data_IF_868955442184
#
_entry.id   IF_868955442184
#
_cell.length_a   1.000
_cell.length_b   1.000
_cell.length_c   1.000
_cell.angle_alpha   90.00
_cell.angle_beta   90.00
_cell.angle_gamma   90.00
#
_symmetry.space_group_name_H-M   'P 1'
#
loop_
_entity.id
_entity.type
_entity.pdbx_description
1 polymer ?
#
# COMPACT_ATOMS: atom_id res chain seq x y z
N UNK A 1 6.69 -15.57 -5.74
CA UNK A 1 6.12 -16.16 -4.76
C UNK A 1 7.02 -17.28 -4.10
N UNK A 2 8.04 -16.87 -2.92
CA UNK A 2 8.78 -17.76 -2.69
C UNK A 2 8.41 -19.51 -2.29
N UNK A 3 8.47 -20.42 -3.48
CA UNK A 3 8.00 -21.62 -3.07
C UNK A 3 9.14 -22.93 -3.05
N UNK A 4 9.35 -22.95 -1.62
CA UNK A 4 10.26 -23.60 -1.42
C UNK A 4 9.95 -24.92 -0.16
N UNK A 5 10.04 -26.18 -0.80
CA UNK A 5 9.40 -27.15 0.72
C UNK A 5 10.72 -27.13 1.64
N UNK A 6 11.94 -27.23 1.02
CA UNK A 6 12.81 -27.75 1.91
C UNK A 6 13.48 -26.79 2.79
N UNK A 7 13.57 -25.13 2.25
CA UNK A 7 13.44 -23.90 2.85
C UNK A 7 12.53 -24.11 4.40
N UNK A 8 11.13 -23.97 4.31
CA UNK A 8 9.91 -24.17 4.92
C UNK A 8 10.44 -24.80 5.93
N UNK A 9 10.75 -25.94 5.68
CA UNK A 9 10.90 -27.09 6.79
C UNK A 9 12.31 -27.00 7.69
N UNK A 10 13.60 -26.62 6.84
CA UNK A 10 14.76 -25.88 7.78
C UNK A 10 14.41 -24.44 8.76
N UNK A 11 13.33 -23.78 8.21
CA UNK A 11 12.90 -22.56 8.86
C UNK A 11 11.88 -23.36 10.18
N UNK A 12 11.07 -24.07 10.25
CA UNK A 12 10.28 -24.83 10.91
C UNK A 12 11.55 -25.76 11.96
N UNK A 13 12.07 -26.45 11.47
CA UNK A 13 13.05 -26.72 12.45
C UNK A 13 14.33 -26.60 12.94
N UNK A 14 14.64 -25.38 13.26
CA UNK A 14 15.24 -24.47 13.36
C UNK A 14 14.49 -23.15 14.96
N UNK A 15 12.98 -22.82 14.11
CA UNK A 15 12.26 -22.18 15.25
C UNK A 15 11.42 -23.42 15.99
N UNK A 16 11.06 -24.70 15.75
CA UNK A 16 11.24 -25.65 16.95
C UNK A 16 12.27 -25.45 17.77
N UNK A 17 13.41 -25.40 18.05
CA UNK A 17 14.23 -25.33 18.78
C UNK A 17 14.06 -24.39 20.09
N UNK A 18 13.30 -23.42 19.38
CA UNK A 18 13.14 -22.24 20.34
C UNK A 18 11.79 -22.34 21.10
N UNK A 19 11.12 -22.02 19.87
CA UNK A 19 9.53 -22.58 20.87
C UNK A 19 8.90 -23.23 19.59
N UNK A 20 8.50 -24.57 19.96
CA UNK A 20 7.86 -25.58 19.18
C UNK A 20 6.47 -25.25 18.85
N UNK A 21 5.43 -24.17 20.00
CA UNK A 21 4.03 -23.83 19.01
C UNK A 21 4.37 -22.71 18.48
N UNK A 22 5.41 -21.56 18.22
CA UNK A 22 5.37 -20.44 17.25
C UNK A 22 5.47 -20.78 16.46
N UNK A 23 7.22 -22.36 16.13
CA UNK A 23 7.25 -22.63 15.23
C UNK A 23 5.80 -23.40 14.30
N UNK A 24 4.92 -24.30 14.66
CA UNK A 24 3.97 -24.61 14.13
C UNK A 24 3.01 -23.81 13.60
N UNK A 25 2.62 -23.02 14.94
CA UNK A 25 2.08 -21.23 14.09
C UNK A 25 2.47 -21.18 12.93
N UNK A 26 3.75 -20.68 12.98
CA UNK A 26 4.38 -20.27 11.47
C UNK A 26 4.28 -21.04 10.73
N UNK A 27 4.97 -22.08 10.61
CA UNK A 27 4.49 -23.02 9.69
C UNK A 27 3.08 -23.41 8.78
N UNK A 28 2.16 -23.68 9.73
CA UNK A 28 0.64 -23.48 9.40
C UNK A 28 0.70 -22.32 8.53
N UNK A 29 0.71 -21.14 8.91
CA UNK A 29 0.23 -19.79 8.33
C UNK A 29 0.66 -19.86 7.01
N UNK A 30 2.09 -20.08 7.31
CA UNK A 30 2.19 -20.14 5.84
C UNK A 30 1.91 -21.35 4.57
N UNK A 31 1.93 -22.28 5.15
CA UNK A 31 1.23 -23.63 4.45
C UNK A 31 -0.29 -22.96 3.75
N UNK A 32 -0.89 -22.19 4.70
CA UNK A 32 -2.39 -21.48 4.82
C UNK A 32 -2.31 -20.28 3.57
N UNK A 33 -1.27 -19.54 3.80
CA UNK A 33 -0.67 -18.57 2.52
C UNK A 33 -0.50 -18.94 0.66
N UNK A 34 0.09 -20.10 1.13
CA UNK A 34 0.27 -20.88 -0.16
C UNK A 34 -0.97 -21.20 -0.71
N UNK A 35 -1.96 -22.21 -0.19
CA UNK A 35 -3.29 -22.42 -0.36
C UNK A 35 -4.22 -21.11 -0.72
N UNK A 36 -3.70 -20.36 -0.08
CA UNK A 36 -4.88 -18.86 0.11
C UNK A 36 -4.77 -18.23 -1.41
N UNK A 37 -3.22 -17.96 -1.29
CA UNK A 37 -2.73 -17.05 -2.81
C UNK A 37 -3.25 -17.86 -4.11
N UNK A 38 -2.58 -19.34 -3.86
CA UNK A 38 -2.91 -20.16 -5.08
C UNK A 38 -4.59 -20.33 -5.47
N UNK A 39 -5.74 -20.49 -4.49
CA UNK A 39 -6.99 -20.14 -4.53
C UNK A 39 -7.29 -18.74 -5.19
N UNK A 40 -7.30 -18.00 -3.86
CA UNK A 40 -7.73 -16.54 -4.43
C UNK A 40 -7.06 -15.72 -5.90
N UNK A 41 -5.61 -16.43 -6.47
CA UNK A 41 -5.41 -15.46 -7.64
C UNK A 41 -5.90 -16.14 -8.71
N UNK A 42 -7.01 -17.85 -8.48
CA UNK A 42 -7.24 -18.27 -9.86
C UNK A 42 -8.48 -17.71 -10.14
N UNK A 43 -9.22 -17.11 -11.43
CA UNK A 43 -10.07 -16.17 -11.91
C UNK A 43 -11.37 -16.99 -10.67
N UNK A 44 -12.15 -17.68 -10.90
CA UNK A 44 -13.01 -18.37 -10.26
C UNK A 44 -13.15 -18.11 -8.85
N UNK A 45 -12.13 -18.51 -8.58
CA UNK A 45 -12.31 -17.80 -6.84
C UNK A 45 -11.86 -16.85 -6.43
N UNK A 46 -11.61 -15.97 -7.27
CA UNK A 46 -10.97 -14.14 -6.95
C UNK A 46 -11.89 -13.45 -6.31
N UNK A 47 -10.89 -13.48 -4.92
CA UNK A 47 -12.02 -12.89 -3.80
C UNK A 47 -11.21 -11.11 -3.65
N UNK A 48 -12.06 -10.16 -4.54
CA UNK A 48 -11.76 -8.65 -4.88
C UNK A 48 -11.81 -8.51 -6.46
N UNK A 49 -12.01 -7.48 -6.64
CA UNK A 49 -12.13 -6.33 -7.76
C UNK A 49 -10.87 -5.68 -8.21
N UNK A 50 -9.87 -6.08 -9.82
CA UNK A 50 -9.15 -5.82 -10.33
C UNK A 50 -9.62 -4.32 -9.91
N UNK A 51 -8.51 -3.04 -9.92
CA UNK A 51 -8.54 -1.59 -10.45
C UNK A 51 -8.97 -1.15 -11.57
N UNK A 52 -7.97 -2.29 -12.49
CA UNK A 52 -7.73 -2.41 -13.98
C UNK A 52 -9.17 -2.82 -14.53
N UNK A 53 -10.12 -3.78 -13.80
CA UNK A 53 -11.55 -4.04 -14.19
C UNK A 53 -12.78 -2.87 -14.22
N UNK A 54 -12.58 -1.91 -13.82
CA UNK A 54 -12.97 -0.58 -13.33
C UNK A 54 -12.09 0.47 -14.26
N UNK A 55 -11.40 0.50 -15.29
CA UNK A 55 -10.64 1.11 -16.13
C UNK A 55 -11.00 2.18 -16.16
N UNK A 56 -12.40 2.35 -16.94
CA UNK A 56 -13.22 3.46 -17.20
C UNK A 56 -13.95 4.07 -15.90
N UNK A 57 -13.58 3.82 -14.62
CA UNK A 57 -13.96 4.61 -13.54
C UNK A 57 -13.03 5.69 -13.30
N UNK A 58 -11.78 5.51 -14.08
CA UNK A 58 -10.63 6.37 -13.27
C UNK A 58 -9.81 6.93 -14.42
N UNK A 59 -8.87 7.78 -14.48
CA UNK A 59 -7.83 8.13 -15.27
C UNK A 59 -6.57 8.59 -14.57
N UNK A 60 -6.86 8.83 -13.30
CA UNK A 60 -5.88 9.24 -11.91
C UNK A 60 -6.39 8.34 -10.80
N UNK A 61 -5.58 7.39 -10.21
CA UNK A 61 -5.99 6.25 -9.17
C UNK A 61 -4.97 6.84 -7.70
N UNK A 62 -5.94 7.28 -6.90
CA UNK A 62 -4.95 7.47 -5.37
C UNK A 62 -5.15 6.07 -4.31
N UNK A 63 -4.54 5.88 -4.60
CA UNK A 63 -4.34 4.79 -3.41
C UNK A 63 -4.02 4.87 -1.96
N UNK A 64 -4.85 5.24 -0.77
CA UNK A 64 -4.10 5.20 0.32
C UNK A 64 -3.92 3.96 1.18
N UNK A 65 -2.61 3.79 1.56
CA UNK A 65 -1.95 2.71 2.30
C UNK A 65 -3.09 1.82 3.34
N UNK A 66 -3.58 0.89 3.43
CA UNK A 66 -4.21 0.36 4.88
C UNK A 66 -5.39 1.51 4.66
N UNK A 67 -5.93 1.89 4.10
CA UNK A 67 -7.04 2.89 4.07
C UNK A 67 -8.43 2.50 4.39
N UNK A 68 -9.10 2.61 5.61
CA UNK A 68 -10.52 1.94 5.64
C UNK A 68 -11.59 2.63 5.20
N UNK A 69 -13.01 2.21 4.82
CA UNK A 69 -13.98 2.59 4.45
C UNK A 69 -14.71 3.67 5.76
N UNK A 70 -14.77 3.22 6.92
CA UNK A 70 -15.56 4.44 7.59
C UNK A 70 -14.41 5.45 8.14
N UNK A 71 -12.79 5.10 8.04
CA UNK A 71 -12.14 6.28 8.11
C UNK A 71 -12.33 7.51 7.27
N UNK A 72 -11.74 7.01 5.99
CA UNK A 72 -12.22 7.99 4.86
C UNK A 72 -13.53 8.59 5.07
N UNK A 73 -14.52 7.67 5.61
CA UNK A 73 -16.03 8.32 5.63
C UNK A 73 -16.28 9.48 6.54
N UNK A 74 -15.23 9.14 7.87
CA UNK A 74 -15.40 10.23 8.74
C UNK A 74 -14.56 11.59 8.82
N UNK A 75 -13.91 11.29 7.54
CA UNK A 75 -12.88 12.88 7.82
C UNK A 75 -13.64 13.39 6.02
N UNK A 76 -14.11 12.98 5.34
CA UNK A 76 -14.73 13.22 4.27
C UNK A 76 -15.36 14.96 4.37
N UNK A 77 -15.88 15.02 4.95
CA UNK A 77 -16.80 16.70 5.55
C UNK A 77 -15.90 17.61 5.59
N UNK A 78 -14.44 17.06 5.72
CA UNK A 78 -13.66 17.89 5.70
C UNK A 78 -13.03 18.77 4.55
N UNK A 79 -13.11 18.17 2.91
CA UNK A 79 -12.55 18.10 2.39
C UNK A 79 -13.55 17.79 0.89
N UNK A 80 -13.40 19.18 0.08
CA UNK A 80 -14.15 19.78 -0.40
C UNK A 80 -14.73 18.49 -1.98
N UNK A 81 -12.94 18.42 -2.15
CA UNK A 81 -12.71 17.40 -3.50
C UNK A 81 -13.63 15.80 -2.82
N UNK A 82 -13.65 15.39 -1.99
CA UNK A 82 -14.42 14.55 -1.63
C UNK A 82 -15.48 14.06 -1.63
N UNK A 83 -16.57 13.19 -2.46
CA UNK A 83 -17.49 13.60 -2.33
C UNK A 83 -18.55 13.12 -0.71
N UNK A 84 -19.38 13.67 -0.53
CA UNK A 84 -20.78 13.12 0.70
C UNK A 84 -20.33 11.72 1.50
N UNK A 85 -20.11 11.38 3.10
CA UNK A 85 -19.56 10.09 3.39
C UNK A 85 -21.09 9.00 2.84
N UNK A 86 -22.09 9.71 2.32
CA UNK A 86 -22.85 8.66 1.72
C UNK A 86 -22.70 8.26 0.32
N UNK A 87 -21.95 9.09 -0.35
CA UNK A 87 -21.59 8.71 -1.70
C UNK A 87 -20.62 7.84 -1.49
N UNK A 88 -19.29 8.03 -0.42
CA UNK A 88 -18.50 7.25 -0.77
C UNK A 88 -18.53 5.02 -0.78
N UNK A 89 -18.81 4.94 -1.74
CA UNK A 89 -18.85 3.34 -1.95
C UNK A 89 -17.68 2.69 -1.39
N UNK A 90 -17.49 1.49 -1.66
CA UNK A 90 -16.44 0.49 -0.90
C UNK A 90 -16.20 -0.77 -2.20
N UNK A 91 -15.16 -1.26 -2.16
CA UNK A 91 -14.99 -2.45 -2.89
C UNK A 91 -14.06 -3.60 -2.24
N UNK A 92 -13.86 -4.59 -2.75
CA UNK A 92 -13.49 -5.76 -2.37
C UNK A 92 -12.18 -6.09 -2.53
N UNK A 93 -10.79 -5.28 -1.93
CA UNK A 93 -9.69 -5.36 -2.66
C UNK A 93 -9.01 -6.64 -3.05
N UNK A 94 -7.99 -6.55 -3.77
CA UNK A 94 -7.40 -7.97 -4.15
C UNK A 94 -6.39 -8.53 -3.56
N UNK A 95 -5.79 -7.83 -2.30
CA UNK A 95 -4.87 -7.72 -1.02
C UNK A 95 -5.37 -7.84 -0.18
N UNK A 96 -4.93 -8.22 1.30
CA UNK A 96 -4.95 -7.99 2.27
C UNK A 96 -3.71 -7.45 3.17
N UNK A 97 -2.69 -7.20 2.25
CA UNK A 97 -1.32 -6.54 2.40
C UNK A 97 -1.21 -5.76 1.79
N UNK A 98 0.06 -4.96 1.14
CA UNK A 98 0.57 -4.58 -0.14
C UNK A 98 1.42 -5.74 -1.09
N UNK A 99 1.62 -6.43 -0.71
CA UNK A 99 3.29 -7.63 -1.26
C UNK A 99 1.92 -8.63 -1.79
N UNK A 100 0.03 -8.58 -1.45
CA UNK A 100 -0.60 -9.58 -1.96
C UNK A 100 -1.59 -8.63 -3.20
N UNK A 101 -1.59 -7.26 -3.01
CA UNK A 101 -2.10 -6.41 -3.65
C UNK A 101 -1.45 -6.29 -4.78
N UNK A 102 -0.45 -5.66 -5.18
CA UNK A 102 0.70 -5.85 -6.23
C UNK A 102 0.66 -6.83 -7.09
N UNK A 103 1.18 -8.20 -6.55
CA UNK A 103 1.03 -9.25 -7.60
C UNK A 103 -0.23 -10.01 -7.99
N UNK A 104 -0.92 -9.27 -7.54
CA UNK A 104 -2.44 -9.89 -7.88
C UNK A 104 -3.33 -8.56 -9.17
N UNK A 105 -2.68 -7.38 -8.72
CA UNK A 105 -3.81 -6.01 -9.45
C UNK A 105 -2.74 -6.22 -10.44
N UNK A 106 -1.20 -5.77 -10.63
CA UNK A 106 -0.78 -5.89 -11.75
C UNK A 106 -0.38 -7.16 -12.70
N UNK A 107 -0.96 -8.04 -12.94
CA UNK A 107 -0.82 -8.99 -13.76
C UNK A 107 -1.40 -8.73 -15.42
N UNK A 108 -0.32 -9.93 -16.00
CA UNK A 108 -0.46 -9.99 -17.47
C UNK A 108 -1.79 -9.92 -18.50
N UNK A 109 -3.14 -9.83 -17.50
CA UNK A 109 -4.36 -9.90 -17.86
C UNK A 109 -4.67 -8.35 -18.21
N UNK A 110 -4.19 -7.47 -17.30
CA UNK A 110 -4.44 -6.07 -17.70
C UNK A 110 -3.16 -5.68 -18.91
N UNK A 111 -2.29 -6.17 -19.42
CA UNK A 111 -0.99 -5.17 -19.88
C UNK A 111 -1.45 -4.49 -20.69
N UNK A 112 -2.57 -4.49 -21.55
CA UNK A 112 -2.45 -3.01 -22.04
C UNK A 112 -2.92 -1.86 -21.63
N UNK A 113 -3.89 -2.06 -20.84
CA UNK A 113 -3.91 -0.99 -19.78
C UNK A 113 -2.89 -0.37 -18.78
N UNK A 114 -2.28 -1.82 -18.60
CA UNK A 114 -0.61 -1.33 -17.59
C UNK A 114 0.31 -0.47 -18.37
N UNK A 115 0.39 -0.36 -19.61
CA UNK A 115 1.15 -0.49 -20.70
C UNK A 115 1.19 1.26 -20.82
N UNK A 116 0.28 1.51 -20.41
CA UNK A 116 -0.67 2.89 -20.58
C UNK A 116 -0.64 3.88 -19.11
N UNK A 117 -0.24 2.91 -18.28
CA UNK A 117 -0.03 3.63 -16.75
C UNK A 117 1.31 4.04 -15.94
N UNK A 118 1.55 5.15 -15.64
CA UNK A 118 2.48 5.62 -15.03
C UNK A 118 2.06 5.31 -13.22
N UNK A 119 3.32 4.91 -12.97
CA UNK A 119 2.63 4.07 -11.26
C UNK A 119 3.84 4.64 -10.35
N UNK A 120 3.27 5.88 -9.30
CA UNK A 120 4.13 6.51 -8.36
C UNK A 120 3.76 6.03 -7.20
N UNK A 121 4.95 5.28 -6.54
CA UNK A 121 4.81 4.66 -5.42
C UNK A 121 5.49 5.02 -4.09
N UNK A 122 5.15 4.97 -2.83
CA UNK A 122 5.79 4.78 -1.72
C UNK A 122 6.11 3.85 -0.85
N UNK A 123 5.50 2.98 -1.32
CA UNK A 123 5.83 1.55 -1.22
C UNK A 123 6.76 0.74 -1.54
N UNK A 124 7.66 0.31 -0.61
CA UNK A 124 8.65 -0.68 -0.81
C UNK A 124 8.48 -1.87 -1.70
N UNK A 125 7.44 -2.73 -1.23
CA UNK A 125 6.79 -3.62 -1.94
C UNK A 125 6.83 -3.39 -3.48
N UNK A 126 6.83 -2.74 -3.90
CA UNK A 126 6.92 -2.56 -5.22
C UNK A 126 8.06 -3.16 -5.72
N UNK A 127 9.22 -2.29 -5.05
CA UNK A 127 10.66 -3.08 -5.68
C UNK A 127 10.82 -4.57 -5.46
N UNK A 128 10.66 -5.01 -4.46
CA UNK A 128 9.97 -5.83 -3.90
C UNK A 128 9.14 -7.11 -5.54
N UNK A 129 8.36 -6.81 -5.49
CA UNK A 129 7.40 -7.61 -6.57
C UNK A 129 8.10 -7.65 -8.02
N UNK A 130 8.66 -5.82 -8.42
CA UNK A 130 8.81 -5.77 -9.85
C UNK A 130 10.23 -5.83 -9.89
N UNK A 131 11.33 -5.81 -9.03
CA UNK A 131 12.00 -6.11 -9.52
C UNK A 131 13.23 -7.19 -8.86
N UNK A 132 12.71 -7.43 -7.57
CA UNK A 132 13.53 -8.73 -6.87
C UNK A 132 12.44 -9.71 -7.75
N UNK A 133 11.20 -10.01 -8.18
CA UNK A 133 10.23 -10.79 -8.80
C UNK A 133 9.82 -11.72 -7.32
N UNK A 134 9.99 -11.30 -6.02
CA UNK A 134 9.53 -11.53 -4.78
C UNK A 134 8.23 -11.39 -4.66
N UNK A 135 7.02 -12.73 -4.77
CA UNK A 135 5.78 -11.93 -4.57
C UNK A 135 5.60 -12.51 -2.91
N UNK A 136 4.42 -12.64 -2.43
CA UNK A 136 3.67 -12.98 -1.49
C UNK A 136 3.63 -14.24 -1.53
N UNK A 137 3.57 -15.03 -0.27
CA UNK A 137 3.93 -14.63 1.04
C UNK A 137 5.25 -14.22 1.23
N UNK A 138 5.77 -12.76 2.00
CA UNK A 138 7.01 -12.81 2.22
C UNK A 138 8.20 -13.70 2.50
N UNK A 139 7.89 -14.81 2.81
CA UNK A 139 8.59 -16.44 3.63
C UNK A 139 8.53 -17.37 2.75
N UNK A 140 9.26 -18.27 2.76
CA UNK A 140 9.10 -19.93 1.96
C UNK A 140 7.52 -20.05 2.68
N UNK A 141 6.76 -20.43 1.33
CA UNK A 141 5.72 -21.38 2.03
C UNK A 141 5.73 -23.26 1.18
N UNK A 142 5.23 -24.13 1.52
CA UNK A 142 5.50 -25.51 0.99
C UNK A 142 5.10 -25.80 -0.45
N UNK A 143 3.76 -24.99 -0.35
CA UNK A 143 3.70 -25.07 -2.01
C UNK A 143 2.42 -23.50 -2.40
N UNK A 144 2.43 -23.76 -3.25
CA UNK A 144 1.54 -22.55 -3.93
C UNK A 144 2.04 -21.81 -5.38
N UNK A 145 0.95 -21.13 -6.53
CA UNK A 145 1.23 -20.42 -7.26
C UNK A 145 0.05 -19.69 -7.44
N UNK A 146 1.17 -18.04 -8.02
CA UNK A 146 -0.17 -17.49 -8.76
C UNK A 146 -0.72 -17.98 -9.75
N UNK A 147 -2.39 -17.21 -10.09
CA UNK A 147 -3.05 -17.78 -10.88
C UNK A 147 -2.83 -17.01 -12.10
N UNK A 148 -2.25 -16.08 -12.05
CA UNK A 148 -1.92 -14.84 -13.34
C UNK A 148 -0.01 -14.59 -12.92
N UNK A 149 0.21 -14.42 -13.82
CA UNK A 149 1.49 -13.93 -14.09
C UNK A 149 1.60 -12.19 -13.14
N UNK A 150 2.69 -11.70 -12.68
CA UNK A 150 3.01 -10.16 -12.39
C UNK A 150 3.49 -10.02 -13.52
N UNK A 151 3.25 -8.67 -14.27
CA UNK A 151 3.81 -7.91 -15.26
C UNK A 151 5.23 -7.71 -14.83
N UNK A 152 5.96 -7.19 -16.03
CA UNK A 152 7.69 -6.56 -15.32
C UNK A 152 7.77 -5.33 -15.30
N UNK A 153 8.43 -4.80 -15.20
CA UNK A 153 8.63 -3.50 -15.24
C UNK A 153 8.68 -2.88 -16.20
N UNK A 154 9.52 -3.12 -17.33
CA UNK A 154 8.95 -2.43 -18.81
C UNK A 154 7.49 -2.54 -18.82
N UNK A 155 6.71 -3.26 -18.73
CA UNK A 155 4.99 -2.85 -18.96
C UNK A 155 4.63 -1.99 -18.47
N UNK A 156 4.84 -1.19 -17.65
CA UNK A 156 4.91 0.63 -17.34
C UNK A 156 5.23 1.28 -18.36
N UNK A 157 3.93 2.10 -18.44
CA UNK A 157 4.62 3.70 -19.40
C UNK A 157 5.48 4.29 -18.38
N UNK A 158 5.72 4.02 -16.43
CA UNK A 158 6.33 4.59 -15.81
C UNK A 158 6.39 3.64 -14.70
N UNK A 159 7.29 3.00 -13.82
CA UNK A 159 7.31 2.86 -12.43
C UNK A 159 8.69 3.74 -11.59
N UNK A 160 7.87 4.44 -10.98
CA UNK A 160 8.68 5.38 -9.97
C UNK A 160 8.29 4.77 -8.22
N UNK A 161 9.29 3.73 -8.16
CA UNK A 161 9.66 3.63 -6.44
C UNK A 161 9.89 4.82 -5.40
N UNK A 162 9.26 5.67 -5.50
CA UNK A 162 9.39 6.97 -4.29
C UNK A 162 10.42 6.83 -3.26
N UNK A 163 10.44 5.73 -2.32
CA UNK A 163 10.90 5.49 -1.22
C UNK A 163 12.65 5.15 -1.28
N UNK A 164 13.29 5.04 -2.73
CA UNK A 164 14.26 5.44 -2.71
C UNK A 164 15.32 6.29 -2.66
N UNK A 165 14.27 7.07 -2.82
CA UNK A 165 15.16 8.82 -2.87
C UNK A 165 14.44 9.81 -1.66
N UNK A 166 13.34 9.21 -1.29
CA UNK A 166 12.15 10.54 -0.50
C UNK A 166 12.11 9.87 0.78
N UNK A 167 12.47 9.08 1.54
CA UNK A 167 12.18 8.19 3.25
C UNK A 167 12.84 9.32 3.65
N UNK A 168 11.92 9.35 4.66
CA UNK A 168 12.65 10.78 6.05
C UNK A 168 13.64 9.92 6.89
N UNK A 169 14.48 10.36 6.96
CA UNK A 169 15.22 9.60 8.13
C UNK A 169 14.95 9.61 9.49
N UNK A 170 13.66 10.47 10.35
CA UNK A 170 13.19 10.61 10.99
C UNK A 170 12.23 10.32 11.30
N UNK A 171 11.50 9.85 10.40
CA UNK A 171 10.00 9.25 10.45
C UNK A 171 9.92 7.80 9.72
N UNK A 172 11.19 7.48 9.10
CA UNK A 172 11.40 6.09 8.09
C UNK A 172 9.97 5.79 7.21
N UNK A 173 9.95 6.76 6.98
CA UNK A 173 8.46 6.93 5.96
C UNK A 173 8.49 7.89 5.11
N UNK A 174 7.97 7.42 3.82
CA UNK A 174 8.00 8.81 3.00
C UNK A 174 6.92 9.38 3.17
N UNK A 175 7.06 10.87 2.97
CA UNK A 175 5.87 11.98 3.26
C UNK A 175 4.48 11.99 2.20
N UNK A 176 3.73 12.16 2.22
CA UNK A 176 2.69 12.41 1.36
C UNK A 176 2.71 13.63 -0.10
N UNK A 177 3.62 14.25 0.72
CA UNK A 177 3.94 15.12 -0.21
C UNK A 177 5.21 14.94 -1.35
N UNK A 178 5.84 14.03 -1.37
CA UNK A 178 7.10 13.42 -2.55
C UNK A 178 6.04 12.82 -3.21
N UNK A 179 4.88 11.88 -2.79
CA UNK A 179 4.39 11.02 -3.78
C UNK A 179 3.51 12.04 -4.58
N UNK A 180 2.79 13.14 -3.78
CA UNK A 180 1.79 14.32 -5.12
C UNK A 180 3.05 14.77 -5.98
N UNK A 181 4.55 15.42 -5.54
CA UNK A 181 4.71 15.63 -6.28
C UNK A 181 5.56 15.06 -7.68
N UNK A 182 5.94 14.41 -7.30
CA UNK A 182 6.67 12.81 -8.42
C UNK A 182 5.00 12.64 -9.38
N UNK A 183 3.92 12.79 -9.03
CA UNK A 183 3.14 12.62 -9.56
C UNK A 183 2.28 14.03 -11.04
N UNK A 184 2.66 14.74 -9.71
CA UNK A 184 2.61 16.24 -10.75
C UNK A 184 3.77 16.86 -11.61
N UNK A 185 4.82 15.98 -11.26
CA UNK A 185 5.44 16.22 -12.26
C UNK A 185 5.71 15.02 -13.40
N UNK A 186 5.27 13.55 -12.71
CA UNK A 186 4.87 13.10 -14.14
C UNK A 186 3.72 13.37 -14.83
N UNK A 187 2.93 13.95 -14.69
CA UNK A 187 1.82 14.66 -14.73
C UNK A 187 1.86 15.37 -16.40
N UNK A 188 2.86 16.48 -16.11
CA UNK A 188 3.39 17.82 -16.53
C UNK A 188 4.78 17.20 -17.74
N UNK A 189 4.93 15.70 -17.48
CA UNK A 189 6.43 15.60 -18.23
C UNK A 189 5.81 14.83 -19.97
N UNK A 190 6.49 15.57 -20.57
CA UNK A 190 5.87 15.05 -22.62
C UNK A 190 6.39 13.61 -22.34
N UNK A 191 7.44 13.38 -22.17
CA UNK A 191 8.34 12.41 -21.88
C UNK A 191 7.53 10.62 -21.78
N UNK A 192 6.73 11.26 -20.88
CA UNK A 192 5.59 10.00 -20.01
C UNK A 192 4.47 10.08 -20.56
N UNK A 193 4.81 9.00 -21.70
CA UNK A 193 3.47 8.61 -22.52
C UNK A 193 2.24 7.52 -21.68
N UNK A 194 1.75 8.43 -20.64
CA UNK A 194 0.35 7.87 -20.13
C UNK A 194 -1.04 8.34 -20.20
N UNK A 195 -2.01 7.15 -20.33
CA UNK A 195 -3.09 8.01 -20.46
C UNK A 195 -3.48 7.83 -18.67
N UNK A 196 -3.19 7.23 -17.86
CA UNK A 196 -3.65 7.07 -16.28
C UNK A 196 -2.09 7.00 -15.62
N UNK A 197 -2.60 7.32 -14.25
CA UNK A 197 -1.63 7.41 -13.34
C UNK A 197 -2.18 7.16 -12.10
N UNK A 198 -1.14 6.36 -11.22
CA UNK A 198 -1.12 5.84 -10.43
C UNK A 198 -0.73 6.83 -9.06
N UNK A 199 -1.02 7.18 -7.85
CA UNK A 199 -0.52 7.79 -7.01
C UNK A 199 -0.71 6.91 -6.00
N UNK A 200 0.41 6.34 -5.30
CA UNK A 200 0.26 5.33 -4.17
C UNK A 200 0.93 5.67 -2.79
N UNK A 201 0.01 6.27 -1.66
CA UNK A 201 0.78 7.10 -0.33
C UNK A 201 1.04 5.61 0.74
N UNK A 202 1.86 5.51 1.07
CA UNK A 202 2.35 5.11 2.60
C UNK A 202 1.12 5.30 3.44
N UNK A 203 0.19 6.25 3.41
CA UNK A 203 -0.36 6.57 4.75
C UNK A 203 -2.11 6.45 4.45
N UNK A 204 -2.72 5.86 5.35
CA UNK A 204 -2.60 5.67 6.85
C UNK A 204 -2.24 4.69 7.70
N UNK A 205 -0.97 4.19 7.03
CA UNK A 205 0.02 3.26 7.62
C UNK A 205 0.82 4.13 8.48
N UNK A 206 1.00 3.00 9.51
CA UNK A 206 2.33 3.34 10.49
C UNK A 206 3.32 3.57 9.86
N UNK A 207 4.03 4.24 10.42
CA UNK A 207 4.32 5.23 11.97
C UNK A 207 3.03 6.56 11.77
N UNK A 208 2.28 6.76 12.73
CA UNK A 208 1.13 7.49 12.86
C UNK A 208 2.30 8.99 13.15
N UNK A 209 2.92 9.51 12.40
CA UNK A 209 3.92 10.43 12.32
C UNK A 209 3.30 12.07 11.97
N UNK A 210 1.67 12.27 12.16
CA UNK A 210 1.32 13.61 11.78
C UNK A 210 1.80 14.66 12.70
N UNK A 211 1.66 14.14 14.29
CA UNK A 211 1.83 14.65 14.97
C UNK A 211 2.97 15.51 15.80
N UNK A 212 3.73 13.82 15.60
CA UNK A 212 5.28 14.34 16.14
C UNK A 212 5.76 14.89 14.44
N UNK A 213 5.37 15.38 13.45
CA UNK A 213 5.62 16.59 12.42
C UNK A 213 5.37 18.33 12.55
N UNK A 214 3.68 18.16 13.39
CA UNK A 214 3.25 19.35 13.83
C UNK A 214 3.83 20.03 14.84
N UNK A 215 4.50 18.92 15.92
CA UNK A 215 5.03 19.66 17.23
C UNK A 215 6.78 19.27 16.70
N UNK A 216 7.17 19.49 15.51
CA UNK A 216 8.60 19.38 15.26
C UNK A 216 9.73 17.96 15.99
N UNK A 217 9.21 17.07 16.27
CA UNK A 217 9.41 15.86 17.30
C UNK A 217 9.79 14.36 17.05
N UNK A 218 10.74 14.10 17.51
CA UNK A 218 10.37 12.35 16.90
C UNK A 218 9.18 11.45 17.07
N UNK A 219 9.25 10.25 17.02
CA UNK A 219 8.02 9.65 17.36
C UNK A 219 8.28 9.06 19.04
N UNK A 220 6.89 9.16 19.22
CA UNK A 220 6.97 8.39 20.58
C UNK A 220 6.88 6.67 20.00
N UNK A 221 6.98 6.25 21.12
CA UNK A 221 6.89 4.84 20.74
C UNK A 221 5.44 4.31 20.61
N UNK A 222 4.26 4.60 20.54
CA UNK A 222 2.64 4.61 20.29
C UNK A 222 2.59 5.18 18.82
N UNK A 223 3.79 5.86 18.62
CA UNK A 223 3.43 6.47 17.07
C UNK A 223 3.89 5.68 16.21
N UNK A 224 5.24 5.01 16.65
CA UNK A 224 5.97 4.04 15.71
C UNK A 224 5.53 3.01 15.64
N UNK A 225 5.26 1.87 17.09
CA UNK A 225 4.83 0.61 16.96
C UNK A 225 3.48 0.81 18.13
N UNK A 226 2.40 1.24 17.11
CA UNK A 226 1.14 1.28 18.67
C UNK A 226 0.37 0.10 18.70
N UNK A 227 0.84 -1.44 17.66
CA UNK A 227 0.61 -2.52 17.97
C UNK A 227 1.21 -3.09 19.37
N UNK A 228 2.45 -3.05 19.44
CA UNK A 228 3.36 -3.12 20.73
C UNK A 228 2.56 -2.54 21.93
N UNK A 229 2.33 -1.30 21.66
CA UNK A 229 1.80 -0.35 22.83
C UNK A 229 0.61 -1.20 23.14
N UNK A 230 -0.63 -1.44 22.15
CA UNK A 230 -1.61 -1.65 22.38
C UNK A 230 -2.20 -3.12 23.01
N UNK A 231 -0.70 -4.19 22.78
CA UNK A 231 -0.93 -5.17 23.31
C UNK A 231 -0.22 -5.54 24.88
N UNK A 232 0.23 -4.31 24.97
CA UNK A 232 1.10 -3.57 26.78
C UNK A 232 0.04 -2.95 27.65
N UNK A 233 -1.40 -2.79 26.91
CA UNK A 233 -2.41 -2.13 27.83
C UNK A 233 -1.65 -0.32 27.70
N UNK A 234 -0.52 0.06 27.10
CA UNK A 234 -0.20 1.32 27.42
C UNK A 234 -0.48 2.81 26.17
N UNK A 235 -1.63 2.03 25.61
CA UNK A 235 -2.48 2.81 24.47
C UNK A 235 -3.84 1.95 24.75
N UNK A 236 -4.70 2.77 24.37
CA UNK A 236 -6.45 2.47 23.89
C UNK A 236 -6.46 2.34 22.36
N UNK A 237 -6.98 1.56 21.81
CA UNK A 237 -7.85 1.77 20.39
C UNK A 237 -8.02 2.81 19.76
N UNK A 238 -8.77 3.60 21.09
CA UNK A 238 -9.30 5.04 20.53
C UNK A 238 -8.17 6.03 20.19
N UNK A 239 -7.25 5.98 20.64
CA UNK A 239 -5.81 6.47 20.97
C UNK A 239 -5.25 6.25 19.08
N UNK A 240 -4.91 4.64 19.28
CA UNK A 240 -4.47 4.63 17.77
C UNK A 240 -5.39 5.31 16.54
N UNK A 241 -6.78 4.98 16.80
CA UNK A 241 -7.79 5.66 16.05
C UNK A 241 -7.43 7.01 15.41
N UNK A 242 -6.93 8.00 16.75
CA UNK A 242 -6.76 9.48 16.28
C UNK A 242 -5.64 9.32 15.49
N UNK A 243 -4.47 8.76 16.09
CA UNK A 243 -3.24 8.86 15.41
C UNK A 243 -3.14 7.76 13.63
N UNK A 244 -3.95 7.63 13.86
CA UNK A 244 -4.43 6.71 11.85
C UNK A 244 -5.26 7.99 11.55
N UNK A 245 -6.69 8.58 12.27
CA UNK A 245 -7.08 9.41 11.53
C UNK A 245 -6.22 11.04 11.19
N UNK A 246 -6.09 11.17 11.83
CA UNK A 246 -4.60 12.25 11.66
C UNK A 246 -3.70 12.25 10.81
N UNK A 247 -2.82 11.15 10.95
CA UNK A 247 -1.89 10.63 9.42
C UNK A 247 -2.87 10.50 8.34
N UNK A 248 -4.44 10.10 8.03
CA UNK A 248 -5.12 10.25 7.24
C UNK A 248 -5.33 11.51 6.45
N UNK A 249 -5.87 12.60 7.42
CA UNK A 249 -5.76 13.89 7.18
C UNK A 249 -4.29 14.52 6.37
N UNK A 250 -2.74 14.30 7.22
CA UNK A 250 -2.50 14.52 6.24
C UNK A 250 -2.10 14.45 5.09
N UNK A 251 -2.46 13.02 4.73
CA UNK A 251 -2.12 12.30 3.41
C UNK A 251 -3.35 13.08 2.12
N UNK A 252 -4.72 13.33 2.87
CA UNK A 252 -5.75 13.78 2.08
C UNK A 252 -5.10 15.53 1.75
N UNK A 253 -4.76 16.26 2.99
CA UNK A 253 -4.36 17.85 2.31
C UNK A 253 -3.31 17.11 1.11
N UNK A 254 -2.16 16.51 1.05
CA UNK A 254 -1.40 16.52 -0.14
C UNK A 254 -2.02 15.65 -1.37
N UNK A 255 -3.08 14.65 -1.12
CA UNK A 255 -3.85 14.73 -2.20
C UNK A 255 -5.07 15.94 -2.78
N UNK A 256 -5.53 16.50 -1.62
CA UNK A 256 -6.15 18.13 -2.44
C UNK A 256 -5.25 18.98 -3.16
N UNK A 257 -3.71 19.03 -2.94
CA UNK A 257 -3.15 19.57 -3.63
C UNK A 257 -2.69 18.85 -5.21
N UNK A 258 -2.76 17.84 -5.17
CA UNK A 258 -2.46 16.78 -6.01
C UNK A 258 -3.49 16.73 -7.18
N UNK A 259 -5.08 17.14 -6.58
CA UNK A 259 -6.31 17.30 -7.41
C UNK A 259 -6.38 18.52 -8.24
N UNK A 260 -5.96 19.56 -6.96
CA UNK A 260 -5.36 20.62 -8.09
C UNK A 260 -4.40 21.04 -8.86
N UNK A 261 -3.77 19.82 -9.14
CA UNK A 261 -2.68 20.14 -10.07
C UNK A 261 -2.11 19.01 -11.09
N UNK A 262 -3.36 18.50 -11.17
CA UNK A 262 -3.09 17.24 -12.33
C UNK A 262 -4.38 17.22 -12.87
N UNK A 263 -4.60 17.12 -14.76
CA UNK A 263 -5.68 16.88 -14.98
C UNK A 263 -6.35 15.52 -15.02
N UNK A 264 -7.14 15.21 -14.33
CA UNK A 264 -8.04 13.87 -14.75
C UNK A 264 -9.13 14.12 -14.61
N UNK A 265 -10.40 13.65 -15.17
CA UNK A 265 -11.62 13.67 -15.96
C UNK A 265 -12.28 12.75 -14.38
N UNK A 266 -11.78 11.64 -14.30
CA UNK A 266 -11.78 10.82 -13.29
C UNK A 266 -10.91 10.49 -12.29
N UNK A 267 -10.90 10.76 -11.02
CA UNK A 267 -10.14 10.60 -10.15
C UNK A 267 -11.31 9.48 -8.79
N UNK A 268 -10.25 8.16 -8.81
CA UNK A 268 -10.76 7.33 -8.02
C UNK A 268 -9.54 7.33 -6.89
N UNK A 269 -10.19 7.91 -5.58
CA UNK A 269 -9.74 7.75 -4.08
C UNK A 269 -9.66 5.88 -3.89
N UNK A 270 -9.06 5.00 -3.38
CA UNK A 270 -8.96 3.92 -2.87
C UNK A 270 -8.24 3.44 -2.00
N UNK A 271 -7.88 2.45 -1.78
CA UNK A 271 -6.70 1.78 -0.56
C UNK A 271 -6.34 0.23 -1.52
N UNK A 272 -4.95 -0.14 -1.63
CA UNK A 272 -4.64 -1.34 -1.62
C UNK A 272 -4.92 -2.58 -0.66
N UNK A 273 -5.24 -2.21 0.60
CA UNK A 273 -6.36 -3.01 1.66
C UNK A 273 -6.64 -2.11 3.12
N UNK A 274 -6.97 -2.23 3.74
CA UNK A 274 -7.55 -1.79 5.16
C UNK A 274 -6.91 -2.22 6.43
N UNK A 275 -7.41 -1.91 7.61
CA UNK A 275 -6.15 -1.97 9.10
C UNK A 275 -7.51 -2.43 9.59
N UNK A 276 -6.62 -3.19 10.45
CA UNK A 276 -7.60 -3.80 11.80
C UNK A 276 -7.29 -2.87 13.42
N UNK A 277 -8.27 -2.41 13.21
CA UNK A 277 -7.55 -1.72 14.80
C UNK A 277 -8.08 -2.12 16.10
N UNK A 278 -7.53 -3.28 16.36
CA UNK A 278 -7.41 -4.25 17.29
C UNK A 278 -8.67 -5.11 17.58
N UNK A 279 -9.89 -5.07 16.37
CA UNK A 279 -10.38 -6.18 15.71
C UNK A 279 -10.08 -7.32 15.79
N UNK A 280 -10.66 -8.37 16.75
CA UNK A 280 -9.88 -9.89 17.33
C UNK A 280 -8.95 -10.07 17.63
N UNK A 281 -8.53 -8.75 18.51
CA UNK A 281 -7.11 -8.50 19.17
C UNK A 281 -6.13 -8.47 17.73
N UNK A 282 -6.55 -8.17 17.33
CA UNK A 282 -5.57 -8.10 15.77
C UNK A 282 -5.36 -6.52 15.50
N UNK A 283 -4.15 -5.87 15.66
CA UNK A 283 -3.61 -4.87 15.20
C UNK A 283 -2.58 -5.27 14.01
N UNK A 284 -3.04 -4.81 12.56
CA UNK A 284 -2.31 -4.89 11.60
C UNK A 284 -3.31 -5.20 10.16
N UNK A 285 -2.64 -5.63 9.16
CA UNK A 285 -3.36 -5.87 8.33
C UNK A 285 -2.58 -7.31 7.78
N UNK A 286 -2.65 -8.66 8.14
CA UNK A 286 -1.74 -10.19 7.99
C UNK A 286 -2.45 -10.37 6.37
N UNK A 287 -1.17 -10.75 5.38
CA UNK A 287 -1.64 -11.45 4.32
C UNK A 287 -2.71 -12.18 4.59
N UNK A 288 -3.44 -12.55 3.59
CA UNK A 288 -4.34 -13.50 3.22
C UNK A 288 -4.81 -13.85 4.40
N UNK A 289 -5.84 -12.29 5.22
CA UNK A 289 -6.68 -12.25 5.93
C UNK A 289 -8.00 -11.66 5.45
N UNK A 290 -9.17 -12.86 5.18
CA UNK A 290 -10.83 -12.09 4.21
C UNK A 290 -11.31 -11.35 5.57
N UNK A 291 -10.49 -11.14 6.56
CA UNK A 291 -11.98 -9.58 7.23
C UNK A 291 -11.70 -8.52 6.43
N UNK A 292 -12.84 -8.19 6.31
CA UNK A 292 -14.14 -6.98 5.81
C UNK A 292 -13.36 -5.60 5.98
N UNK A 293 -12.84 -5.24 7.28
CA UNK A 293 -11.98 -4.28 7.45
C UNK A 293 -10.59 -4.30 6.73
N UNK A 294 -9.96 -5.59 6.38
CA UNK A 294 -8.75 -5.39 5.43
C UNK A 294 -9.07 -5.45 4.27
N UNK A 295 -9.88 -6.14 3.59
CA UNK A 295 -10.29 -6.41 2.16
C UNK A 295 -11.32 -5.76 1.53
N UNK A 296 -11.97 -4.68 2.51
CA UNK A 296 -13.29 -3.86 1.59
C UNK A 296 -12.92 -2.41 1.76
N UNK A 297 -12.42 -1.80 0.77
CA UNK A 297 -11.47 -0.52 0.41
C UNK A 297 -12.01 0.39 0.05
N UNK A 298 -12.27 2.00 0.74
CA UNK A 298 -13.36 2.79 -0.29
C UNK A 298 -13.05 3.14 -1.58
N UNK A 299 -14.00 3.57 -2.05
CA UNK A 299 -13.69 4.06 -3.30
C UNK A 299 -14.90 5.04 -3.89
N UNK A 300 -14.08 6.31 -3.75
CA UNK A 300 -14.66 7.64 -3.93
C UNK A 300 -14.42 8.03 -5.41
N UNK A 301 -15.26 8.43 -5.62
CA UNK A 301 -15.03 9.48 -7.38
C UNK A 301 -15.14 10.57 -7.06
N UNK A 302 -14.11 11.49 -7.95
CA UNK A 302 -14.08 12.95 -7.82
C UNK A 302 -13.70 13.07 -9.40
N UNK A 303 -12.89 14.57 -9.40
CA UNK A 303 -12.44 15.15 -10.51
C UNK A 303 -10.68 15.96 -9.85
N UNK A 304 -10.44 15.91 -10.87
CA UNK A 304 -8.52 16.81 -11.48
C UNK A 304 -8.39 17.77 -12.24
N UNK A 305 -8.49 18.80 -11.98
CA UNK A 305 -8.12 20.22 -12.56
C UNK A 305 -6.35 20.51 -12.86
N UNK A 306 -5.37 20.77 -13.55
CA UNK A 306 -4.34 20.88 -13.12
C UNK A 306 -4.08 22.77 -12.97
N UNK A 307 -4.37 23.44 -12.04
CA UNK A 307 -4.48 24.97 -11.91
C UNK A 307 -3.08 25.51 -12.19
N UNK A 308 -2.04 24.82 -11.82
CA UNK A 308 -0.37 25.67 -12.06
C UNK A 308 -0.66 26.17 -10.77
N UNK A 309 -1.05 25.53 -9.73
CA UNK A 309 -0.48 26.50 -8.46
C UNK A 309 0.50 25.80 -7.58
N UNK A 310 0.77 24.64 -8.05
CA UNK A 310 2.40 24.17 -7.10
C UNK A 310 3.44 23.83 -8.28
N UNK A 311 4.39 24.71 -7.80
CA UNK A 311 5.52 24.14 -8.89
C UNK A 311 6.53 23.27 -8.27
N UNK A 312 6.81 22.11 -9.36
CA UNK A 312 7.38 21.03 -8.85
C UNK A 312 8.80 20.83 -9.50
N UNK A 313 9.80 20.35 -9.08
CA UNK A 313 11.03 19.85 -9.69
C UNK A 313 10.68 19.19 -10.99
N UNK A 314 11.27 19.11 -12.07
CA UNK A 314 11.34 17.68 -13.19
C UNK A 314 11.39 16.27 -12.28
N UNK A 315 10.86 15.32 -12.45
CA UNK A 315 10.87 13.94 -11.80
C UNK A 315 12.21 13.40 -11.99
N UNK A 316 12.99 12.89 -10.97
CA UNK A 316 13.83 12.31 -10.79
C UNK A 316 14.69 10.89 -11.81
N UNK A 317 14.91 10.88 -12.82
CA UNK A 317 15.17 9.60 -13.53
C UNK A 317 15.46 8.71 -12.32
N UNK A 318 14.83 7.10 -12.48
CA UNK A 318 15.35 6.01 -11.17
C UNK A 318 16.54 5.56 -11.31
N UNK A 319 17.26 6.07 -10.27
CA UNK A 319 18.62 5.60 -9.93
C UNK A 319 18.84 4.58 -9.36
N UNK A 320 19.88 3.81 -9.66
CA UNK A 320 20.46 2.65 -8.66
C UNK A 320 19.83 2.98 -7.08
N UNK A 321 19.03 2.20 -6.18
CA UNK A 321 19.03 2.44 -4.76
C UNK A 321 20.37 3.07 -4.14
N UNK A 322 20.49 3.87 -3.55
CA UNK A 322 21.21 4.42 -2.89
C UNK A 322 21.86 3.08 -1.89
N UNK A 323 22.96 3.24 -2.01
CA UNK A 323 23.81 2.16 -1.26
C UNK A 323 23.71 2.45 0.29
N UNK A 324 23.08 3.01 1.23
CA UNK A 324 22.88 3.36 2.70
C UNK A 324 21.57 2.68 3.12
N UNK A 325 20.54 2.36 2.37
CA UNK A 325 19.47 1.36 3.21
C UNK A 325 18.63 0.35 1.82
N UNK A 326 19.15 -0.76 2.40
CA UNK A 326 17.60 -1.81 1.79
C UNK A 326 16.62 -1.76 1.82
N UNK A 327 16.14 -2.50 1.11
CA UNK A 327 14.44 -2.54 0.47
C UNK A 327 14.09 -3.36 2.14
N UNK A 328 15.08 -4.22 2.44
CA UNK A 328 14.71 -4.86 3.70
C UNK A 328 14.51 -4.05 4.69
N UNK A 329 15.57 -3.44 4.97
CA UNK A 329 15.96 -2.29 6.40
C UNK A 329 14.65 -1.43 6.09
N UNK A 330 13.86 -0.79 4.96
CA UNK A 330 12.68 -0.32 4.73
C UNK A 330 11.75 -0.57 4.90
N UNK A 331 11.14 -1.84 4.87
CA UNK A 331 10.48 -2.90 5.08
C UNK A 331 10.44 -3.12 6.78
N UNK A 332 11.93 -3.10 7.74
CA UNK A 332 12.07 -3.17 8.84
C UNK A 332 11.38 -2.40 9.45
N UNK A 333 11.18 -1.04 9.12
CA UNK A 333 11.01 -0.16 10.06
C UNK A 333 9.74 0.48 9.70
N UNK A 334 9.03 -0.46 8.56
CA UNK A 334 7.62 -0.10 8.46
C UNK A 334 6.91 -1.06 9.75
N UNK A 335 7.75 -2.24 10.07
CA UNK A 335 7.15 -3.35 10.93
C UNK A 335 7.12 -4.57 9.93
N UNK A 336 7.07 -4.96 8.81
CA UNK A 336 7.17 -5.70 8.02
C UNK A 336 8.17 -6.87 8.34
N UNK A 337 8.21 -8.57 8.76
CA UNK A 337 9.13 -9.03 9.42
C UNK A 337 9.25 -10.46 8.62
#
# INVERSE_FOLDING_TARGET
MPIDFHQWLTEFRENWRESPASATLQAGYYAYLGAWLTLTSHPRFQLGTNVYDRADEWDLLVVLDACRVDALRAVAPEYDFLPRPTAIGSMWSLGSASAEWLCKTFTTDHRAEIARTAYLSANPYVTKTFDDRIYAPPKAAPFGKLGRDPVDIEDFALLHPIYESHTSDRYDVVLPEAVTNATIAAGRNPDVDADRYIAHYMQPHKPYYAAALAADRDLTPAEGDPWSQLRCDAITTAEVRRSYLDTLRHALDSVGVLCSNIDAERVAITADHGEMLGTWRIGSHPTGCPHPEVKRVPWASTTATDEGTCEVPPLASRTEPPAERSVDEQLEALGYR
#
